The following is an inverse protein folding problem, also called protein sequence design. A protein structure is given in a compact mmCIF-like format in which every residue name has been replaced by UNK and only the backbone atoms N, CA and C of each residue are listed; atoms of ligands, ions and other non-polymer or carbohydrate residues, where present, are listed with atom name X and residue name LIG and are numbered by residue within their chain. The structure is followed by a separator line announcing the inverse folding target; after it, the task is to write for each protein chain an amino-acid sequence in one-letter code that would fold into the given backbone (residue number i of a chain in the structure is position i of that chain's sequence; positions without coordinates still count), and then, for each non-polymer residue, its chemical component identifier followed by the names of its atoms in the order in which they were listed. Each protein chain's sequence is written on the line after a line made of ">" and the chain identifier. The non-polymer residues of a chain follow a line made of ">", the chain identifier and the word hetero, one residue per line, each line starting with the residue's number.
data_IF_428764380406
#
_entry.id   IF_428764380406
#
_cell.length_a   1.000
_cell.length_b   1.000
_cell.length_c   1.000
_cell.angle_alpha   90.00
_cell.angle_beta   90.00
_cell.angle_gamma   90.00
#
_symmetry.space_group_name_H-M   'P 1'
#
loop_
_entity.id
_entity.type
_entity.pdbx_description
1 polymer ?
#
# COMPACT_ATOMS: atom_id res chain seq x y z
N UNK A 1 -9.14 8.71 21.96
CA UNK A 1 -8.75 9.31 20.62
C UNK A 1 -9.87 10.16 20.53
N UNK A 2 -8.79 11.57 19.76
CA UNK A 2 -9.99 12.62 19.61
C UNK A 2 -10.66 12.71 18.36
N UNK A 3 -11.88 13.20 18.34
CA UNK A 3 -12.98 12.96 17.56
C UNK A 3 -12.42 13.04 15.86
N UNK A 4 -12.12 14.36 15.38
CA UNK A 4 -10.74 14.96 14.45
C UNK A 4 -10.17 13.50 13.91
N UNK A 5 -9.23 12.67 14.91
CA UNK A 5 -8.36 12.09 14.55
C UNK A 5 -9.21 10.41 14.15
N UNK A 6 -10.35 10.42 14.15
CA UNK A 6 -10.89 8.80 14.44
C UNK A 6 -11.37 9.48 13.13
N UNK A 7 -11.98 10.17 12.59
CA UNK A 7 -12.43 10.79 11.24
C UNK A 7 -11.10 10.62 10.17
N UNK A 8 -10.24 11.38 10.40
CA UNK A 8 -9.28 11.29 8.99
C UNK A 8 -8.68 9.97 9.43
N UNK A 9 -8.77 9.01 10.27
CA UNK A 9 -8.26 7.83 10.14
C UNK A 9 -9.29 6.79 9.52
N UNK A 10 -10.68 7.09 9.79
CA UNK A 10 -11.68 6.52 8.90
C UNK A 10 -11.71 6.89 7.20
N UNK A 11 -11.14 7.70 7.46
CA UNK A 11 -11.03 8.29 5.92
C UNK A 11 -9.86 7.94 5.12
N UNK A 12 -9.07 7.42 6.03
CA UNK A 12 -7.93 6.51 5.13
C UNK A 12 -8.15 5.28 5.05
N UNK A 13 -8.93 4.82 5.86
CA UNK A 13 -8.73 3.34 5.66
C UNK A 13 -10.27 3.23 4.67
N UNK A 14 -11.53 4.33 4.94
CA UNK A 14 -12.26 4.32 3.49
C UNK A 14 -11.32 4.28 2.06
N UNK A 15 -10.24 4.83 2.19
CA UNK A 15 -10.07 5.00 0.90
C UNK A 15 -9.01 3.65 0.20
N UNK A 16 -8.43 3.19 1.66
CA UNK A 16 -7.82 1.76 1.17
C UNK A 16 -8.67 0.65 1.24
N UNK A 17 -9.60 0.66 1.84
CA UNK A 17 -11.06 -0.38 1.40
C UNK A 17 -11.28 -0.47 -0.03
N UNK A 18 -11.47 0.67 -0.85
CA UNK A 18 -11.75 1.07 -1.80
C UNK A 18 -10.80 0.83 -2.37
N UNK A 19 -9.66 0.70 -2.82
CA UNK A 19 -8.01 0.41 -3.15
C UNK A 19 -8.59 -1.07 -3.23
N UNK A 20 -8.52 -1.86 -2.12
CA UNK A 20 -8.61 -3.17 -1.82
C UNK A 20 -9.68 -3.95 -2.56
N UNK A 21 -10.88 -3.30 -2.49
CA UNK A 21 -11.74 -3.90 -2.85
C UNK A 21 -11.82 -4.27 -4.63
N UNK A 22 -11.16 -3.09 -5.17
CA UNK A 22 -10.75 -3.82 -6.78
C UNK A 22 -10.43 -5.28 -6.98
N UNK A 23 -9.43 -4.89 -6.44
CA UNK A 23 -8.29 -6.60 -6.45
C UNK A 23 -9.13 -7.36 -6.51
N UNK A 24 -9.67 -8.23 -6.48
CA UNK A 24 -10.00 -9.55 -6.70
C UNK A 24 -11.53 -9.61 -7.92
N UNK A 25 -12.08 -8.22 -8.05
CA UNK A 25 -13.00 -8.40 -9.14
C UNK A 25 -12.97 -7.81 -10.12
N UNK A 26 -12.12 -6.89 -10.28
CA UNK A 26 -11.58 -6.34 -11.30
C UNK A 26 -11.02 -7.14 -12.57
N UNK A 27 -10.31 -8.03 -12.59
CA UNK A 27 -10.23 -9.27 -14.07
C UNK A 27 -11.10 -9.31 -14.52
N UNK A 28 -12.39 -10.02 -13.66
CA UNK A 28 -13.81 -10.89 -14.59
C UNK A 28 -14.27 -9.60 -15.06
N UNK A 29 -14.70 -8.13 -15.13
CA UNK A 29 -14.91 -7.53 -15.41
C UNK A 29 -14.55 -6.91 -16.57
N UNK A 30 -13.07 -7.52 -16.38
CA UNK A 30 -12.01 -7.06 -17.67
C UNK A 30 -12.15 -8.12 -18.84
N UNK A 31 -12.42 -9.34 -18.26
CA UNK A 31 -12.90 -10.96 -18.99
C UNK A 31 -13.94 -10.67 -20.31
N UNK A 32 -15.03 -9.84 -19.34
CA UNK A 32 -16.32 -9.10 -20.18
C UNK A 32 -16.03 -8.83 -21.41
N UNK A 33 -15.05 -7.43 -21.12
CA UNK A 33 -14.79 -6.47 -21.83
C UNK A 33 -13.52 -6.73 -22.99
N UNK A 34 -12.27 -6.98 -22.65
CA UNK A 34 -11.81 -7.27 -23.34
C UNK A 34 -10.75 -9.13 -22.86
N UNK A 35 -11.29 -10.10 -23.38
CA UNK A 35 -10.29 -11.25 -22.53
C UNK A 35 -8.96 -11.62 -23.39
N UNK A 36 -9.15 -11.17 -24.21
CA UNK A 36 -7.14 -11.13 -25.21
C UNK A 36 -5.92 -10.77 -24.63
N UNK A 37 -6.86 -9.17 -23.78
CA UNK A 37 -5.20 -8.60 -23.20
C UNK A 37 -6.13 -8.38 -21.69
N UNK A 38 -6.52 -9.42 -21.07
CA UNK A 38 -7.09 -9.93 -19.52
C UNK A 38 -6.15 -8.83 -18.57
N UNK A 39 -4.64 -9.85 -18.56
CA UNK A 39 -3.80 -9.61 -17.80
C UNK A 39 -2.95 -8.13 -17.56
N UNK A 40 -3.36 -7.71 -19.33
CA UNK A 40 -2.41 -6.34 -19.41
C UNK A 40 -3.17 -5.44 -18.99
N UNK A 41 -4.88 -5.43 -19.62
CA UNK A 41 -5.62 -4.45 -18.66
C UNK A 41 -5.77 -4.20 -16.92
N UNK A 42 -5.60 -5.58 -16.67
CA UNK A 42 -5.34 -5.75 -14.81
C UNK A 42 -3.95 -4.47 -14.54
N UNK A 43 -2.99 -5.11 -15.37
CA UNK A 43 -2.01 -4.59 -14.37
C UNK A 43 -1.70 -2.84 -14.61
N UNK A 44 -2.30 -2.36 -16.09
CA UNK A 44 -2.41 -1.09 -16.62
C UNK A 44 -3.10 -0.17 -15.36
N UNK A 45 -4.58 -0.88 -15.20
CA UNK A 45 -5.31 -0.46 -14.22
C UNK A 45 -5.15 -0.01 -12.68
N UNK A 46 -4.21 -0.89 -12.38
CA UNK A 46 -3.39 -0.57 -10.88
C UNK A 46 -2.79 -0.10 -11.10
N UNK A 47 -1.59 0.15 -12.11
CA UNK A 47 -0.46 1.37 -12.61
C UNK A 47 -0.57 2.36 -11.94
N UNK A 48 -1.76 2.56 -13.25
CA UNK A 48 -1.91 4.22 -13.82
C UNK A 48 -2.32 4.40 -12.36
N UNK A 49 -3.37 4.16 -11.62
CA UNK A 49 -4.34 4.26 -10.26
C UNK A 49 -2.97 4.70 -9.36
N UNK A 50 -1.95 4.31 -9.25
CA UNK A 50 -0.62 4.41 -8.66
C UNK A 50 0.34 5.79 -8.99
N UNK A 51 0.36 5.50 -10.24
CA UNK A 51 0.88 6.61 -10.45
C UNK A 51 0.20 7.82 -10.65
N UNK A 52 -0.28 7.63 -10.65
CA UNK A 52 -1.12 9.55 -11.05
C UNK A 52 -1.48 9.55 -9.67
N UNK A 53 -1.69 8.88 -8.32
CA UNK A 53 -1.49 9.13 -7.19
C UNK A 53 0.26 10.01 -6.66
N UNK A 54 0.95 8.92 -7.05
CA UNK A 54 2.16 9.07 -6.63
C UNK A 54 2.98 10.51 -6.91
N UNK A 55 2.13 11.25 -8.45
CA UNK A 55 2.51 12.58 -8.75
C UNK A 55 1.85 13.50 -8.01
N UNK A 56 0.32 13.53 -8.11
CA UNK A 56 -0.36 14.34 -7.43
C UNK A 56 -0.42 14.54 -6.11
N UNK A 57 0.53 13.12 -5.06
CA UNK A 57 0.18 13.91 -3.82
C UNK A 57 1.50 14.60 -3.27
N UNK A 58 2.33 14.93 -3.90
CA UNK A 58 2.99 16.32 -3.24
C UNK A 58 2.31 17.63 -3.88
N UNK A 59 1.79 17.00 -4.56
CA UNK A 59 0.68 18.81 -5.48
C UNK A 59 -0.12 18.93 -4.31
N UNK A 60 -0.74 18.18 -4.39
CA UNK A 60 -1.91 18.23 -3.28
C UNK A 60 -1.32 18.66 -1.75
N UNK A 61 -0.61 18.27 -1.59
CA UNK A 61 0.10 18.14 -0.07
C UNK A 61 0.74 19.86 0.01
N UNK A 62 1.38 20.17 -1.26
CA UNK A 62 1.78 21.71 -1.51
C UNK A 62 -0.21 22.48 -1.23
N UNK A 63 -0.78 22.24 -2.39
CA UNK A 63 -2.19 23.40 -1.93
C UNK A 63 -2.73 23.07 -0.74
N UNK A 64 -2.66 22.02 0.12
CA UNK A 64 -2.85 22.10 1.50
C UNK A 64 -2.70 22.86 2.47
N UNK A 65 -1.47 23.63 2.12
CA UNK A 65 -0.29 23.78 2.47
C UNK A 65 -0.76 25.44 2.09
N UNK A 66 -1.49 25.87 1.43
CA UNK A 66 -1.92 27.82 1.34
C UNK A 66 -3.18 27.57 1.60
N UNK A 67 -4.56 26.65 1.40
CA UNK A 67 -5.76 26.94 1.13
C UNK A 67 -5.99 25.87 2.81
N UNK A 68 -5.28 25.22 3.28
CA UNK A 68 -5.92 24.43 4.79
C UNK A 68 -5.78 22.96 4.57
N UNK A 69 -5.81 22.23 5.40
CA UNK A 69 -5.81 20.31 5.41
C UNK A 69 -7.27 19.66 5.16
N UNK A 70 -8.12 20.37 5.61
CA UNK A 70 -9.48 20.09 5.58
C UNK A 70 -10.32 20.46 4.16
N UNK A 71 -10.42 21.33 3.27
CA UNK A 71 -10.90 21.39 2.13
C UNK A 71 -10.00 20.49 1.13
N UNK A 72 -8.94 19.87 0.85
CA UNK A 72 -8.13 18.92 0.51
C UNK A 72 -8.85 17.47 1.08
N UNK A 73 -9.13 17.44 2.18
CA UNK A 73 -9.28 15.85 2.69
C UNK A 73 -10.70 15.96 2.30
N UNK A 74 -11.93 17.00 1.90
CA UNK A 74 -12.94 17.08 1.74
C UNK A 74 -13.08 16.64 0.11
N UNK A 75 -12.38 17.46 -0.69
CA UNK A 75 -12.17 17.92 -2.27
C UNK A 75 -11.56 15.97 -2.17
N UNK A 76 -10.78 15.51 -1.97
CA UNK A 76 -10.38 14.27 -2.00
C UNK A 76 -11.46 12.75 -2.10
N UNK A 77 -12.06 13.10 -1.04
CA UNK A 77 -12.98 11.71 -0.44
C UNK A 77 -14.02 12.08 -1.72
N UNK A 78 -14.61 13.38 -1.54
CA UNK A 78 -15.89 12.90 -2.58
C UNK A 78 -15.18 12.70 -4.65
N UNK A 79 -14.06 13.64 -4.66
CA UNK A 79 -13.41 12.36 -5.71
C UNK A 79 -13.26 11.47 -6.08
N UNK A 80 -12.96 10.60 -4.83
CA UNK A 80 -12.69 9.15 -4.86
C UNK A 80 -13.87 8.51 -4.99
N UNK A 81 -15.10 8.93 -4.46
CA UNK A 81 -16.16 8.79 -4.40
C UNK A 81 -17.03 8.64 -5.54
N UNK A 82 -16.83 10.06 -6.38
CA UNK A 82 -16.84 9.88 -8.00
C UNK A 82 -16.50 8.80 -8.72
N UNK A 83 -15.19 8.63 -8.44
CA UNK A 83 -14.12 7.75 -9.24
C UNK A 83 -14.73 6.37 -8.94
N UNK A 84 -15.54 6.05 -7.90
CA UNK A 84 -15.80 4.64 -8.12
C UNK A 84 -17.12 4.28 -8.39
N UNK A 85 -18.03 5.74 -8.14
CA UNK A 85 -19.23 5.63 -9.24
C UNK A 85 -19.13 5.03 -10.88
N UNK A 86 -18.48 6.29 -11.29
CA UNK A 86 -18.03 6.37 -12.73
C UNK A 86 -17.23 4.54 -12.58
N UNK A 87 -16.47 4.13 -11.92
CA UNK A 87 -16.35 2.90 -12.45
C UNK A 87 -17.46 1.57 -12.52
N UNK A 88 -18.32 1.85 -11.73
CA UNK A 88 -19.63 1.19 -11.29
C UNK A 88 -20.59 1.12 -12.79
N UNK A 89 -20.74 2.48 -12.78
CA UNK A 89 -21.85 3.24 -14.21
C UNK A 89 -20.96 2.33 -15.39
N UNK A 90 -19.78 2.50 -15.29
CA UNK A 90 -18.67 2.13 -16.60
C UNK A 90 -17.87 0.74 -16.45
N UNK A 91 -18.69 -0.20 -15.90
CA UNK A 91 -18.11 -1.25 -15.84
C UNK A 91 -17.68 -2.35 -17.36
N UNK A 92 -18.28 -1.94 -18.43
CA UNK A 92 -18.98 -2.46 -19.52
C UNK A 92 -18.24 -1.73 -20.32
N UNK A 93 -16.95 -0.51 -20.54
CA UNK A 93 -16.34 0.24 -20.81
C UNK A 93 -15.16 0.13 -20.19
N UNK A 94 -14.38 -0.16 -21.39
CA UNK A 94 -12.69 -0.45 -20.58
C UNK A 94 -12.66 1.46 -20.56
N UNK A 95 -12.73 2.39 -21.35
CA UNK A 95 -12.24 3.69 -21.19
C UNK A 95 -12.63 4.15 -20.07
N UNK A 96 -13.72 4.21 -19.74
CA UNK A 96 -14.24 4.62 -18.33
C UNK A 96 -13.72 3.95 -17.19
N UNK A 97 -13.53 2.45 -17.67
CA UNK A 97 -12.48 2.08 -16.02
C UNK A 97 -11.36 2.86 -15.97
N UNK A 98 -10.55 3.08 -16.74
CA UNK A 98 -9.39 3.75 -17.36
C UNK A 98 -9.55 5.14 -16.80
N UNK A 99 -10.65 6.21 -17.25
CA UNK A 99 -10.80 7.64 -16.60
C UNK A 99 -11.17 7.08 -14.96
N UNK A 100 -11.74 6.15 -14.67
CA UNK A 100 -11.99 6.10 -13.04
C UNK A 100 -10.55 5.76 -12.67
N UNK A 101 -9.81 5.18 -12.95
CA UNK A 101 -8.61 4.84 -12.22
C UNK A 101 -7.52 6.28 -12.31
N UNK A 102 -8.00 6.94 -13.67
CA UNK A 102 -7.20 8.44 -13.21
C UNK A 102 -7.55 9.08 -12.61
N UNK A 103 -8.50 9.49 -12.27
CA UNK A 103 -9.91 10.20 -11.02
C UNK A 103 -9.59 9.62 -10.05
N UNK A 104 -9.67 8.25 -9.95
CA UNK A 104 -9.16 7.55 -8.26
C UNK A 104 -8.05 8.26 -7.69
N UNK A 105 -6.98 7.94 -8.50
CA UNK A 105 -5.76 8.12 -8.23
C UNK A 105 -5.57 9.80 -8.13
N UNK A 106 -5.92 10.43 -8.97
CA UNK A 106 -5.57 11.79 -8.58
C UNK A 106 -6.29 12.29 -7.10
N UNK A 107 -7.82 11.57 -6.72
CA UNK A 107 -7.95 11.90 -5.47
C UNK A 107 -7.74 11.38 -4.43
N UNK A 108 -7.05 9.91 -4.86
CA UNK A 108 -6.51 9.51 -3.70
C UNK A 108 -5.15 10.02 -2.99
N UNK A 109 -4.61 10.60 -3.64
CA UNK A 109 -3.40 11.09 -3.54
C UNK A 109 -3.50 12.60 -2.76
N UNK A 110 -4.74 13.35 -2.90
CA UNK A 110 -5.41 13.99 -1.98
C UNK A 110 -5.33 14.04 -0.47
N UNK A 111 -5.92 12.31 -0.26
CA UNK A 111 -6.18 11.91 0.90
C UNK A 111 -4.91 11.49 1.67
N UNK A 112 -4.68 10.79 0.74
CA UNK A 112 -3.27 9.96 2.03
C UNK A 112 -2.06 11.07 2.28
N UNK A 113 -2.22 11.88 1.23
CA UNK A 113 -1.03 12.98 1.24
C UNK A 113 -1.24 14.24 2.26
N UNK A 114 -2.61 14.48 2.63
CA UNK A 114 -3.26 15.27 3.38
C UNK A 114 -3.09 15.08 5.21
N UNK A 115 -3.95 13.51 5.23
CA UNK A 115 -4.31 13.23 6.34
C UNK A 115 -2.93 12.72 7.28
N UNK A 116 -1.58 12.31 6.34
CA UNK A 116 -0.67 12.58 7.00
C UNK A 116 -0.08 13.79 7.91
N UNK A 117 0.24 14.80 7.03
CA UNK A 117 -0.09 16.45 7.24
C UNK A 117 -1.21 16.16 8.44
N UNK A 118 -2.07 16.11 8.60
CA UNK A 118 -3.37 16.88 9.56
C UNK A 118 -3.03 15.91 10.74
N UNK A 119 -2.37 14.67 10.43
CA UNK A 119 -1.89 13.89 11.96
C UNK A 119 -0.79 14.85 12.67
N UNK A 120 0.40 15.20 11.52
CA UNK A 120 1.35 15.74 12.45
C UNK A 120 0.79 17.21 12.87
N UNK A 121 -0.08 17.81 12.42
CA UNK A 121 -0.65 19.06 12.55
C UNK A 121 -1.55 19.04 13.90
N UNK A 122 -1.93 18.03 14.64
CA UNK A 122 -2.80 17.84 15.82
C UNK A 122 -2.42 17.07 16.42
N UNK A 123 -1.14 16.47 15.76
CA UNK A 123 -0.28 15.95 17.45
C UNK A 123 1.17 16.27 17.76
N UNK A 124 1.28 16.22 19.03
CA UNK A 124 2.78 16.99 19.87
C UNK A 124 3.97 15.52 18.79
N UNK A 125 4.85 16.35 19.16
CA UNK A 125 6.25 15.63 18.97
C UNK A 125 6.15 14.49 19.56
N UNK A 126 5.74 14.15 21.18
CA UNK A 126 6.03 12.89 21.97
C UNK A 126 4.92 11.95 21.09
N UNK A 127 3.43 12.25 21.09
CA UNK A 127 2.44 11.89 20.26
C UNK A 127 2.26 11.48 18.99
N UNK A 128 3.38 12.19 17.86
CA UNK A 128 3.53 12.07 16.57
C UNK A 128 3.54 10.37 16.25
N UNK A 129 4.81 9.67 16.94
CA UNK A 129 4.72 8.31 16.53
C UNK A 129 3.86 7.22 16.40
N UNK A 130 2.65 7.66 17.71
CA UNK A 130 1.50 7.04 18.08
C UNK A 130 0.58 7.40 17.16
N UNK A 131 0.36 8.70 16.53
CA UNK A 131 0.01 9.16 15.37
C UNK A 131 -0.15 8.50 14.09
N UNK A 132 1.00 8.42 13.64
CA UNK A 132 1.77 7.65 12.52
C UNK A 132 1.51 6.02 12.44
N UNK A 133 1.50 5.83 13.67
CA UNK A 133 0.95 4.23 14.03
C UNK A 133 -0.37 3.85 13.79
N UNK A 134 -1.42 5.15 13.61
CA UNK A 134 -2.67 4.90 13.48
C UNK A 134 -2.80 4.89 12.11
N UNK A 135 -2.25 5.85 11.86
CA UNK A 135 -2.13 6.18 9.90
C UNK A 135 -1.37 4.64 9.42
N UNK A 136 -0.81 4.11 9.81
CA UNK A 136 -0.62 2.37 9.32
C UNK A 136 -1.01 1.45 9.35
N UNK A 137 -1.78 1.30 10.91
CA UNK A 137 -3.06 0.65 10.97
C UNK A 137 -4.31 0.95 10.20
N UNK A 138 -4.77 2.27 10.31
CA UNK A 138 -6.15 2.22 9.08
C UNK A 138 -5.46 1.93 7.53
N UNK A 139 -4.59 2.01 6.92
CA UNK A 139 -3.92 1.54 5.42
C UNK A 139 -4.29 -0.09 6.01
N UNK A 140 -3.20 -1.02 6.86
CA UNK A 140 -3.43 -1.84 6.86
C UNK A 140 -4.89 -3.02 7.53
N UNK A 141 -5.59 -2.13 7.36
CA UNK A 141 -7.12 -2.56 8.03
C UNK A 141 -8.36 -2.67 6.74
N UNK A 142 -7.61 -1.54 5.95
CA UNK A 142 -8.11 -1.13 4.48
C UNK A 142 -7.54 -2.33 3.63
N UNK A 143 -6.63 -2.57 3.43
CA UNK A 143 -6.40 -3.15 2.58
C UNK A 143 -6.48 -4.99 2.74
N UNK A 144 -6.57 -5.53 4.31
CA UNK A 144 -7.07 -6.55 4.87
C UNK A 144 -8.96 -6.83 4.56
N UNK A 145 -9.43 -5.70 5.30
CA UNK A 145 -10.65 -5.40 4.79
C UNK A 145 -11.45 -5.83 3.03
N UNK A 146 -10.75 -5.15 2.57
CA UNK A 146 -11.09 -4.51 1.60
C UNK A 146 -11.35 -5.34 0.46
N UNK A 147 -10.72 -6.55 -0.05
CA UNK A 147 -10.23 -7.56 -0.70
C UNK A 147 -11.63 -8.77 -0.58
N UNK A 148 -11.63 -8.94 0.74
CA UNK A 148 -13.08 -9.39 1.30
C UNK A 148 -14.12 -8.78 1.72
N UNK A 149 -14.25 -7.75 1.71
CA UNK A 149 -15.39 -6.95 0.71
C UNK A 149 -15.74 -7.11 -0.26
N UNK A 150 -14.91 -6.60 -1.19
CA UNK A 150 -15.38 -6.41 -2.50
C UNK A 150 -15.40 -8.01 -3.07
N UNK A 151 -15.28 -9.26 -2.76
CA UNK A 151 -15.42 -10.61 -2.73
C UNK A 151 -16.62 -10.55 -2.40
N UNK A 152 -16.98 -10.60 -1.20
CA UNK A 152 -18.67 -10.81 -0.86
C UNK A 152 -19.87 -10.14 -1.71
N UNK A 153 -19.50 -8.74 -1.76
CA UNK A 153 -20.19 -7.88 -2.59
C UNK A 153 -20.44 -8.37 -4.00
N UNK A 154 -19.28 -8.90 -4.57
CA UNK A 154 -19.37 -9.38 -5.97
C UNK A 154 -20.62 -10.65 -6.28
N UNK A 155 -20.69 -10.98 -5.42
CA UNK A 155 -21.68 -12.13 -5.27
C UNK A 155 -23.22 -11.47 -5.92
N UNK A 156 -23.24 -10.46 -5.03
CA UNK A 156 -24.58 -10.21 -5.78
C UNK A 156 -24.32 -9.51 -7.32
N UNK A 157 -23.56 -8.54 -7.44
CA UNK A 157 -23.15 -8.10 -9.06
C UNK A 157 -21.51 -7.85 -8.90
N UNK A 158 -20.98 -7.50 -10.01
CA UNK A 158 -19.35 -7.30 -9.92
C UNK A 158 -19.36 -5.78 -9.87
N UNK A 159 -20.25 -4.84 -10.73
CA UNK A 159 -20.43 -3.89 -10.12
C UNK A 159 -20.97 -3.10 -8.61
N UNK A 160 -20.95 -4.35 -7.76
CA UNK A 160 -21.98 -3.96 -6.98
C UNK A 160 -20.90 -3.64 -5.46
N UNK A 161 -19.77 -3.90 -5.53
CA UNK A 161 -18.16 -3.81 -4.72
C UNK A 161 -18.24 -1.83 -5.23
N UNK A 162 -17.88 -1.43 -6.00
CA UNK A 162 -17.93 0.00 -6.66
C UNK A 162 -19.26 0.94 -5.95
N UNK A 163 -20.11 0.65 -6.29
CA UNK A 163 -21.57 1.40 -5.57
C UNK A 163 -21.18 1.31 -3.94
N UNK A 164 -20.92 0.17 -3.55
CA UNK A 164 -20.36 0.12 -1.87
C UNK A 164 -19.56 1.09 -1.32
N UNK A 165 -18.38 0.85 -2.41
CA UNK A 165 -16.83 1.73 -1.77
C UNK A 165 -17.55 3.65 -2.35
N UNK A 166 -18.61 3.25 -3.23
CA UNK A 166 -18.61 5.12 -3.70
C UNK A 166 -19.98 5.15 -2.45
N UNK A 167 -21.02 4.50 -1.61
CA UNK A 167 -21.61 5.15 -1.14
C UNK A 167 -20.65 5.22 0.13
N UNK A 168 -19.84 4.15 0.68
CA UNK A 168 -19.04 4.20 1.80
C UNK A 168 -18.22 5.77 2.21
N UNK A 169 -17.52 6.18 0.74
CA UNK A 169 -16.65 7.29 0.65
C UNK A 169 -17.83 8.43 0.97
N UNK A 170 -19.17 8.53 0.15
CA UNK A 170 -19.92 9.53 0.73
C UNK A 170 -20.47 9.85 1.82
N UNK A 171 -20.58 8.32 3.04
CA UNK A 171 -20.97 8.59 4.13
C UNK A 171 -19.68 9.41 4.82
N UNK A 172 -18.62 8.31 4.23
CA UNK A 172 -17.39 9.66 4.93
C UNK A 172 -17.10 10.93 5.06
N UNK A 173 -17.25 11.18 3.89
CA UNK A 173 -17.58 12.87 3.19
C UNK A 173 -18.40 13.52 4.20
N UNK A 174 -19.42 13.03 4.42
CA UNK A 174 -20.21 13.87 5.07
C UNK A 174 -20.33 13.82 6.17
N UNK A 175 -19.56 12.75 7.00
CA UNK A 175 -19.23 12.46 8.59
C UNK A 175 -17.88 13.73 8.51
N UNK A 176 -16.94 13.48 7.51
CA UNK A 176 -15.70 14.51 7.62
C UNK A 176 -16.30 15.73 7.41
N UNK A 177 -17.27 16.60 6.16
CA UNK A 177 -18.08 17.76 5.72
C UNK A 177 -18.16 18.44 7.43
N UNK A 178 -19.13 17.74 8.41
CA UNK A 178 -19.50 17.69 9.17
C UNK A 178 -18.88 18.26 10.87
N UNK A 179 -17.62 17.54 10.89
CA UNK A 179 -17.07 17.41 12.15
C UNK A 179 -15.81 17.23 11.91
N UNK A 180 -15.31 17.50 10.87
CA UNK A 180 -13.45 17.49 10.90
C UNK A 180 -13.31 19.09 10.91
N UNK A 181 -12.71 19.38 11.80
CA UNK A 181 -11.99 20.59 11.93
C UNK A 181 -10.51 21.16 10.87
N UNK A 182 -10.42 22.14 10.80
CA UNK A 182 -9.19 22.69 9.96
C UNK A 182 -7.80 22.34 10.94
N UNK A 183 -6.61 21.78 10.69
CA UNK A 183 -6.04 21.55 11.38
C UNK A 183 -4.62 23.03 11.10
N UNK A 184 -4.93 23.61 10.39
CA UNK A 184 -3.77 24.36 9.95
C UNK A 184 -3.88 26.02 10.28
N UNK A 185 -3.67 26.71 11.18
CA UNK A 185 -4.04 27.70 11.92
C UNK A 185 -3.22 28.93 10.41
N UNK A 186 -4.63 29.96 10.09
CA UNK A 186 -4.15 31.04 8.57
C UNK A 186 -2.81 31.36 9.02
N UNK A 187 -2.52 31.77 10.25
CA UNK A 187 -0.70 32.63 10.33
C UNK A 187 0.38 31.38 9.60
N UNK A 188 0.01 30.02 9.54
CA UNK A 188 0.86 28.79 9.41
C UNK A 188 0.94 28.96 7.95
N UNK A 189 -0.14 29.14 7.45
CA UNK A 189 -0.34 28.84 5.84
C UNK A 189 0.67 29.94 4.88
N UNK A 190 0.94 31.07 5.56
CA UNK A 190 2.27 31.59 5.24
C UNK A 190 3.67 31.51 4.81
N UNK A 191 3.99 30.41 6.32
CA UNK A 191 4.90 29.80 6.16
C UNK A 191 5.84 28.49 5.73
N UNK A 192 4.70 28.03 4.69
CA UNK A 192 5.14 26.73 3.92
C UNK A 192 5.71 27.20 3.12
N UNK A 193 6.93 28.17 2.73
CA UNK A 193 6.94 28.87 1.16
C UNK A 193 8.43 28.20 1.49
N UNK A 194 8.93 27.77 2.21
CA UNK A 194 10.21 27.54 2.40
C UNK A 194 10.32 25.69 1.50
N UNK A 195 11.64 26.29 0.70
CA UNK A 195 11.77 24.76 -0.04
C UNK A 195 11.95 23.79 0.88
N UNK A 196 11.45 22.85 0.58
CA UNK A 196 11.69 21.60 1.65
C UNK A 196 13.01 20.66 0.94
N UNK A 197 13.80 20.32 1.77
CA UNK A 197 14.90 19.35 1.21
C UNK A 197 14.39 17.94 0.61
N UNK A 198 15.06 17.42 -0.55
CA UNK A 198 14.65 16.90 -1.81
C UNK A 198 14.40 15.65 -0.74
N UNK A 199 13.62 14.38 -0.96
CA UNK A 199 13.51 13.30 0.27
C UNK A 199 14.62 12.40 -0.79
N UNK A 200 15.29 12.49 -1.98
CA UNK A 200 16.80 11.63 -2.20
C UNK A 200 17.85 12.47 -1.48
N UNK A 201 17.99 13.32 -0.36
CA UNK A 201 19.02 13.35 0.42
C UNK A 201 18.91 12.50 1.35
N UNK A 202 17.65 11.54 1.35
CA UNK A 202 17.67 10.27 2.66
C UNK A 202 18.62 8.96 1.73
N UNK A 203 18.36 9.09 0.61
CA UNK A 203 19.04 8.31 -0.40
C UNK A 203 20.87 8.09 -0.45
N UNK A 204 21.44 8.15 0.68
CA UNK A 204 22.63 7.71 1.16
C UNK A 204 22.98 6.42 1.87
N UNK A 205 24.27 6.64 1.83
CA UNK A 205 25.35 5.52 2.72
C UNK A 205 24.82 4.11 2.58
N UNK A 206 24.37 3.84 3.65
CA UNK A 206 23.74 2.23 3.78
C UNK A 206 22.70 2.42 3.94
N UNK A 207 21.63 3.21 3.97
CA UNK A 207 20.30 3.41 4.05
C UNK A 207 19.61 2.87 2.82
N UNK A 208 20.26 3.58 1.69
CA UNK A 208 19.96 3.13 0.39
C UNK A 208 19.46 1.71 -0.02
N UNK A 209 20.24 0.54 0.84
CA UNK A 209 20.03 -0.31 0.48
C UNK A 209 18.50 -1.54 1.14
N UNK A 210 18.05 -0.08 2.26
CA UNK A 210 17.07 -0.58 2.90
C UNK A 210 15.81 -0.17 1.99
N UNK A 211 15.64 1.46 1.34
CA UNK A 211 15.24 1.44 1.25
C UNK A 211 14.95 1.25 -0.47
N UNK A 212 15.91 0.29 -0.99
CA UNK A 212 15.47 -0.91 -2.49
C UNK A 212 14.80 -1.94 -1.58
N UNK A 213 15.25 -2.47 -0.48
CA UNK A 213 14.48 -3.90 0.31
C UNK A 213 12.94 -3.28 -0.25
N UNK A 214 12.50 -1.95 0.52
CA UNK A 214 11.61 -2.11 0.87
C UNK A 214 10.95 -1.46 -0.50
N UNK A 215 11.64 -1.63 -1.61
CA UNK A 215 10.88 -1.04 -3.26
C UNK A 215 10.60 -2.67 -3.65
N UNK A 216 11.54 -3.97 -3.74
CA UNK A 216 11.89 -5.01 -3.98
C UNK A 216 10.52 -5.59 -3.34
N UNK A 217 9.73 -5.52 -2.04
CA UNK A 217 8.83 -6.19 -0.67
C UNK A 217 7.27 -5.25 -1.82
N UNK A 218 7.44 -4.06 -1.67
CA UNK A 218 6.29 -3.18 -2.78
C UNK A 218 5.95 -3.87 -4.10
N UNK A 219 6.99 -3.77 -4.73
CA UNK A 219 7.19 -4.38 -5.96
C UNK A 219 6.08 -5.89 -6.26
N UNK A 220 6.86 -6.98 -4.95
CA UNK A 220 6.48 -8.19 -5.54
C UNK A 220 5.31 -8.37 -4.61
N UNK A 221 4.86 -7.64 -3.82
CA UNK A 221 3.31 -7.71 -3.03
C UNK A 221 2.26 -7.36 -4.02
N UNK A 222 2.69 -6.17 -4.71
CA UNK A 222 1.76 -5.63 -5.72
C UNK A 222 1.57 -5.97 -7.32
N UNK A 223 2.68 -6.93 -7.63
CA UNK A 223 2.55 -8.16 -8.90
C UNK A 223 1.59 -9.06 -8.39
N UNK A 224 2.04 -9.43 -7.59
CA UNK A 224 0.93 -10.78 -6.61
C UNK A 224 -0.37 -10.53 -6.62
N UNK A 225 -0.58 -8.88 -6.04
CA UNK A 225 -2.13 -8.46 -5.85
C UNK A 225 -2.67 -8.10 -7.60
N UNK A 226 -2.05 -8.21 -8.26
CA UNK A 226 -2.21 -7.93 -9.91
C UNK A 226 -2.47 -9.32 -10.38
N UNK A 227 -2.25 -10.93 -10.05
CA UNK A 227 -1.74 -11.87 -10.77
C UNK A 227 -2.66 -13.22 -10.27
N UNK A 228 -2.82 -12.80 -8.93
CA UNK A 228 -3.30 -13.74 -8.16
C UNK A 228 -4.85 -14.28 -8.19
N UNK A 229 -5.89 -13.62 -8.92
CA UNK A 229 -6.88 -13.46 -9.35
C UNK A 229 -6.71 -14.04 -10.81
N UNK A 230 -6.72 -14.26 -11.86
CA UNK A 230 -5.79 -14.17 -12.97
C UNK A 230 -5.80 -15.45 -13.09
N UNK A 231 -4.22 -15.98 -12.00
CA UNK A 231 -3.74 -17.24 -11.80
C UNK A 231 -4.74 -18.00 -11.35
N UNK A 232 -5.18 -18.00 -10.32
CA UNK A 232 -6.44 -18.61 -9.55
C UNK A 232 -7.73 -18.75 -10.65
N UNK A 233 -7.83 -17.62 -11.43
CA UNK A 233 -9.07 -18.30 -12.40
C UNK A 233 -8.96 -19.37 -13.56
N UNK A 234 -7.51 -19.34 -13.80
CA UNK A 234 -6.76 -20.65 -15.16
C UNK A 234 -6.32 -21.77 -14.07
N UNK A 235 -6.24 -21.71 -13.10
CA UNK A 235 -5.76 -23.03 -12.23
C UNK A 235 -6.66 -24.09 -11.44
N UNK A 236 -7.74 -23.19 -10.88
CA UNK A 236 -8.76 -23.76 -10.21
C UNK A 236 -10.34 -23.38 -10.26
N UNK A 237 -10.72 -21.80 -11.21
CA UNK A 237 -11.64 -21.48 -11.86
C UNK A 237 -12.19 -20.88 -10.55
N UNK A 238 -11.45 -20.06 -9.90
CA UNK A 238 -11.87 -18.99 -8.60
C UNK A 238 -13.04 -18.05 -9.18
N UNK A 239 -13.47 -18.11 -8.13
CA UNK A 239 -14.79 -16.39 -8.05
C UNK A 239 -14.13 -15.74 -7.07
N UNK A 240 -14.13 -14.19 -7.69
CA UNK A 240 -13.80 -12.79 -7.37
C UNK A 240 -14.31 -12.96 -5.52
N UNK A 241 -15.11 -13.54 -5.14
CA UNK A 241 -15.93 -14.07 -3.61
C UNK A 241 -14.61 -14.73 -2.72
N UNK A 242 -14.09 -15.98 -3.78
CA UNK A 242 -13.12 -16.68 -2.76
C UNK A 242 -11.65 -16.03 -2.90
N UNK A 243 -11.10 -15.13 -4.18
CA UNK A 243 -9.84 -14.81 -3.65
C UNK A 243 -10.25 -13.77 -2.62
N UNK A 244 -11.08 -12.75 -2.50
CA UNK A 244 -11.20 -11.55 -1.26
C UNK A 244 -11.38 -12.41 -0.47
N UNK A 245 -11.66 -13.59 -0.10
CA UNK A 245 -11.59 -14.54 1.23
C UNK A 245 -9.53 -15.02 1.54
N UNK A 246 -9.43 -15.27 0.08
CA UNK A 246 -8.25 -15.82 0.49
C UNK A 246 -7.09 -14.03 0.75
N UNK A 247 -7.51 -13.12 0.34
CA UNK A 247 -6.76 -12.01 0.73
C UNK A 247 -6.68 -11.60 2.06
N UNK A 248 -8.52 -11.51 2.67
CA UNK A 248 -9.11 -11.24 3.87
C UNK A 248 -8.55 -12.59 4.93
N UNK A 249 -7.94 -13.80 4.96
CA UNK A 249 -7.32 -14.77 5.81
C UNK A 249 -6.16 -14.07 5.88
N UNK A 250 -4.86 -13.89 4.67
CA UNK A 250 -3.95 -13.48 4.56
C UNK A 250 -3.81 -12.12 5.44
N UNK A 251 -4.71 -10.99 5.17
CA UNK A 251 -4.59 -9.90 6.08
C UNK A 251 -4.56 -10.36 7.48
N UNK A 252 -5.42 -11.39 8.00
CA UNK A 252 -5.72 -11.41 9.22
C UNK A 252 -4.43 -12.07 10.07
N UNK A 253 -3.90 -12.82 8.92
CA UNK A 253 -2.86 -13.93 9.38
C UNK A 253 -1.81 -12.94 9.83
N UNK A 254 -1.28 -11.95 8.95
CA UNK A 254 -0.35 -10.87 9.16
C UNK A 254 -0.81 -9.74 10.27
N UNK A 255 -2.29 -9.57 10.31
CA UNK A 255 -2.16 -8.61 11.58
C UNK A 255 -2.11 -9.37 13.23
N UNK A 256 -2.28 -10.46 12.94
CA UNK A 256 -1.84 -11.63 14.13
C UNK A 256 -0.31 -11.28 14.45
N UNK A 257 0.04 -11.68 13.50
CA UNK A 257 1.58 -11.95 13.49
C UNK A 257 2.39 -10.13 14.11
N UNK A 258 1.75 -9.40 13.34
CA UNK A 258 2.06 -7.91 13.64
C UNK A 258 1.69 -7.42 15.54
N UNK A 259 0.36 -8.02 15.47
CA UNK A 259 0.15 -7.35 16.68
C UNK A 259 0.64 -8.96 17.90
N UNK A 260 1.30 -9.95 17.59
CA UNK A 260 1.43 -10.80 18.65
C UNK A 260 2.98 -11.00 18.68
N UNK A 261 3.18 -11.04 17.36
CA UNK A 261 5.09 -11.44 16.98
C UNK A 261 6.05 -10.50 17.23
N UNK A 262 5.47 -9.36 16.54
CA UNK A 262 6.56 -8.15 15.73
C UNK A 262 6.42 -7.16 17.44
N UNK A 263 5.41 -6.74 18.12
CA UNK A 263 5.00 -6.03 19.36
C UNK A 263 5.96 -7.08 20.53
N UNK A 264 5.33 -7.88 20.44
CA UNK A 264 6.16 -9.28 21.96
C UNK A 264 7.61 -9.08 21.48
N UNK A 265 7.90 -9.99 20.79
CA UNK A 265 9.30 -10.74 20.46
C UNK A 265 10.55 -9.71 19.60
N UNK A 266 9.68 -8.49 18.96
CA UNK A 266 11.03 -7.59 18.34
C UNK A 266 11.72 -7.11 19.18
N UNK A 267 13.07 -6.79 19.36
CA UNK A 267 13.64 -6.04 20.40
C UNK A 267 14.67 -5.22 19.30
N UNK A 268 14.93 -3.81 19.56
CA UNK A 268 15.41 -2.97 19.15
C UNK A 268 16.84 -3.78 19.01
N UNK A 269 17.72 -3.93 17.70
CA UNK A 269 18.94 -4.38 17.22
C UNK A 269 18.84 -5.94 16.71
N UNK A 270 17.23 -6.34 16.69
CA UNK A 270 16.93 -7.56 16.09
C UNK A 270 16.28 -7.93 14.86
N UNK A 271 15.82 -6.17 14.49
CA UNK A 271 15.42 -6.28 13.34
C UNK A 271 15.49 -6.91 12.16
N UNK A 272 17.46 -6.98 11.77
CA UNK A 272 17.97 -7.85 10.67
C UNK A 272 17.16 -9.46 10.35
N UNK A 273 16.99 -9.94 11.86
CA UNK A 273 17.33 -11.45 11.87
C UNK A 273 15.58 -11.77 11.59
N UNK A 274 14.36 -10.40 12.05
CA UNK A 274 13.01 -10.71 11.58
C UNK A 274 12.91 -10.51 9.88
N UNK A 275 13.59 -9.67 9.42
CA UNK A 275 13.77 -9.31 7.74
C UNK A 275 14.23 -10.88 7.02
N UNK A 276 15.33 -11.55 8.08
CA UNK A 276 15.77 -12.34 6.90
C UNK A 276 14.67 -13.15 7.09
N UNK A 277 13.82 -13.81 8.03
CA UNK A 277 12.73 -14.52 8.45
C UNK A 277 12.06 -14.54 7.08
N UNK A 278 11.45 -12.97 7.63
CA UNK A 278 10.36 -12.55 6.81
C UNK A 278 10.49 -12.57 5.05
N UNK A 279 11.76 -12.25 4.65
CA UNK A 279 12.34 -12.71 2.96
C UNK A 279 12.02 -13.60 2.90
N UNK A 280 12.23 -14.93 3.79
CA UNK A 280 12.39 -16.30 3.23
C UNK A 280 11.13 -17.18 3.58
N UNK A 281 10.23 -16.44 4.31
CA UNK A 281 8.81 -16.90 4.02
C UNK A 281 7.75 -16.30 3.31
N UNK A 282 8.57 -15.17 2.73
CA UNK A 282 7.09 -14.78 1.61
C UNK A 282 8.26 -15.11 0.24
N UNK A 283 9.53 -15.34 0.17
CA UNK A 283 9.83 -16.49 -1.07
C UNK A 283 9.24 -17.84 -1.13
N UNK A 284 9.31 -18.28 0.28
CA UNK A 284 8.66 -19.35 -0.14
C UNK A 284 6.85 -19.69 -0.43
N UNK A 285 6.32 -18.86 0.05
CA UNK A 285 4.76 -18.36 0.19
C UNK A 285 5.18 -18.69 -1.49
N UNK A 286 5.86 -17.44 -2.33
CA UNK A 286 5.79 -17.29 -3.70
C UNK A 286 6.08 -18.48 -4.48
N UNK A 287 6.70 -19.30 -4.01
CA UNK A 287 7.34 -20.77 -4.57
C UNK A 287 5.90 -21.87 -4.14
N UNK A 288 5.90 -22.01 -2.81
CA UNK A 288 4.67 -22.70 -2.64
C UNK A 288 3.57 -22.64 -3.47
N UNK A 289 2.96 -21.62 -3.96
CA UNK A 289 1.90 -21.03 -4.88
C UNK A 289 1.83 -21.63 -5.65
N UNK A 290 2.95 -21.70 -6.57
CA UNK A 290 3.06 -22.78 -8.09
C UNK A 290 2.65 -24.00 -7.74
N UNK A 291 2.73 -24.62 -6.59
CA UNK A 291 2.15 -26.13 -5.99
C UNK A 291 0.99 -26.04 -5.73
N UNK A 292 0.27 -25.31 -5.77
CA UNK A 292 -0.73 -25.39 -5.36
C UNK A 292 -2.12 -26.07 -6.00
N UNK A 293 -2.97 -26.90 -5.53
CA UNK A 293 -3.72 -27.49 -6.00
C UNK A 293 -5.25 -27.64 -5.58
N UNK A 294 -5.58 -26.60 -4.44
CA UNK A 294 -7.07 -26.25 -4.75
C UNK A 294 -6.58 -25.02 -3.53
N UNK A 295 -7.88 -24.10 -3.72
CA UNK A 295 -8.22 -23.11 -3.02
C UNK A 295 -7.77 -23.03 -2.00
N UNK A 296 -7.74 -23.72 -0.84
CA UNK A 296 -7.06 -23.73 0.39
C UNK A 296 -5.76 -24.49 0.64
N UNK A 297 -5.08 -24.74 -0.47
CA UNK A 297 -3.28 -24.32 -0.01
C UNK A 297 -2.70 -23.47 -1.00
N UNK A 298 -3.58 -22.64 -2.05
CA UNK A 298 -3.64 -21.48 -2.09
C UNK A 298 -3.68 -20.16 -1.06
N UNK A 299 -4.83 -20.78 -0.01
CA UNK A 299 -4.82 -19.67 1.06
C UNK A 299 -3.98 -20.05 1.76
N UNK A 300 -3.37 -21.02 2.54
CA UNK A 300 -2.42 -21.34 3.26
C UNK A 300 -0.70 -20.61 2.63
N UNK A 301 -0.40 -21.00 1.52
CA UNK A 301 0.27 -20.70 1.18
C UNK A 301 0.40 -18.58 0.46
N UNK A 302 -0.43 -18.39 0.39
CA UNK A 302 -0.48 -17.08 0.54
C UNK A 302 -0.23 -16.25 1.69
N UNK A 303 -1.26 -17.14 2.85
CA UNK A 303 -0.62 -16.34 4.31
C UNK A 303 0.32 -16.68 4.80
N UNK A 304 1.63 -17.65 4.25
CA UNK A 304 2.69 -17.43 4.36
C UNK A 304 3.39 -16.77 4.32
N UNK A 305 3.06 -16.19 2.50
CA UNK A 305 4.12 -14.89 2.36
C UNK A 305 3.30 -13.90 3.14
N UNK A 306 1.97 -13.55 3.28
CA UNK A 306 1.36 -12.76 4.62
C UNK A 306 2.24 -12.48 5.44
N UNK A 307 2.48 -13.81 6.28
CA UNK A 307 3.64 -13.79 7.68
C UNK A 307 4.88 -12.74 7.35
N UNK A 308 5.27 -13.36 5.76
CA UNK A 308 6.72 -12.64 5.64
C UNK A 308 6.62 -11.23 5.34
N UNK A 309 5.78 -10.56 4.82
CA UNK A 309 5.59 -9.45 4.95
C UNK A 309 5.02 -8.81 5.63
N UNK A 310 4.50 -9.52 7.12
CA UNK A 310 4.05 -8.69 8.47
C UNK A 310 5.44 -8.43 9.05
N UNK A 311 6.44 -9.30 8.96
CA UNK A 311 7.78 -8.56 9.75
C UNK A 311 8.43 -7.75 9.14
N UNK A 312 8.46 -7.70 7.52
CA UNK A 312 9.50 -7.24 7.14
C UNK A 312 9.24 -5.16 7.17
N UNK A 313 7.97 -5.64 6.84
CA UNK A 313 7.40 -4.13 6.39
C UNK A 313 7.74 -3.40 7.43
N UNK A 314 7.75 -3.40 9.10
CA UNK A 314 7.69 -3.05 10.45
C UNK A 314 9.00 -2.75 10.44
N UNK A 315 10.10 -3.60 10.60
CA UNK A 315 11.25 -3.72 11.03
C UNK A 315 12.20 -2.90 9.89
N UNK A 316 11.73 -2.95 8.55
CA UNK A 316 12.51 -2.14 7.34
C UNK A 316 12.21 -0.44 8.27
N UNK A 317 11.08 -0.22 7.81
CA UNK A 317 10.80 1.37 8.56
C UNK A 317 11.26 1.49 10.36
N UNK A 318 11.31 0.47 11.33
CA UNK A 318 12.29 1.07 12.25
C UNK A 318 13.53 0.64 12.41
N UNK A 319 14.16 0.27 11.34
CA UNK A 319 15.94 0.79 10.92
C UNK A 319 15.81 1.78 9.73
N UNK A 320 15.04 2.35 9.10
CA UNK A 320 15.48 3.33 8.29
C UNK A 320 15.04 4.36 9.51
N UNK A 321 13.98 4.45 10.43
CA UNK A 321 14.14 6.08 11.61
C UNK A 321 14.85 5.95 12.34
N UNK A 322 15.64 4.69 12.87
CA UNK A 322 16.39 4.33 13.89
C UNK A 322 17.94 5.15 13.22
N UNK A 323 18.20 4.83 11.76
CA UNK A 323 19.46 4.97 11.47
C UNK A 323 19.93 6.34 10.33
N UNK A 324 18.71 6.73 10.72
CA UNK A 324 18.47 8.08 9.43
C UNK A 324 19.28 9.56 9.86
N UNK A 325 20.14 10.13 9.30
CA UNK A 325 20.42 11.46 9.67
C UNK A 325 20.25 12.30 9.11
N UNK A 326 19.23 12.17 8.38
CA UNK A 326 18.11 13.47 7.62
C UNK A 326 16.41 13.30 8.90
N UNK A 327 15.84 14.55 8.53
CA UNK A 327 14.65 14.59 9.48
C UNK A 327 14.06 13.32 8.85
N UNK A 328 13.44 12.50 9.72
CA UNK A 328 12.11 11.54 10.03
C UNK A 328 11.69 11.73 8.72
N UNK A 329 10.64 12.98 8.53
CA UNK A 329 9.78 13.54 7.43
C UNK A 329 10.31 13.42 6.58
N UNK A 330 11.73 13.47 5.74
CA UNK A 330 12.15 12.94 5.23
C UNK A 330 12.34 11.74 4.48
N UNK A 331 13.34 10.81 5.61
CA UNK A 331 13.32 9.44 5.44
C UNK A 331 12.31 8.76 5.57
N UNK A 332 10.99 9.17 6.06
CA UNK A 332 9.51 8.16 5.88
C UNK A 332 9.00 8.67 4.35
N UNK A 333 8.99 9.68 3.39
CA UNK A 333 8.89 10.59 2.31
C UNK A 333 9.48 9.68 1.51
N UNK A 334 10.30 9.22 1.85
CA UNK A 334 11.51 8.44 0.70
C UNK A 334 10.92 6.81 0.97
N UNK A 335 10.70 6.25 1.79
CA UNK A 335 10.27 4.97 2.06
C UNK A 335 9.08 4.59 1.40
N UNK A 336 7.90 6.00 1.42
CA UNK A 336 6.85 5.87 0.94
C UNK A 336 6.98 6.29 -0.85
N UNK A 337 7.46 6.73 -1.05
CA UNK A 337 8.25 7.02 -3.08
C UNK A 337 8.73 5.61 -2.84
N UNK A 338 9.33 4.89 -2.42
CA UNK A 338 9.50 3.41 -2.67
C UNK A 338 8.23 2.79 -2.78
N UNK A 339 7.73 2.61 -1.91
CA UNK A 339 6.57 1.75 -1.73
C UNK A 339 5.35 2.32 -2.92
N UNK A 340 5.19 3.37 -3.33
CA UNK A 340 4.59 3.57 -4.51
C UNK A 340 5.34 3.20 -5.86
N UNK A 341 6.66 3.47 -5.73
CA UNK A 341 7.00 3.02 -7.19
C UNK A 341 6.89 1.53 -7.46
N UNK A 342 7.40 0.92 -6.48
CA UNK A 342 6.77 -0.82 -6.00
C UNK A 342 5.16 -0.82 -6.35
N UNK A 343 4.30 -0.13 -6.09
CA UNK A 343 3.03 -0.40 -6.96
C UNK A 343 2.53 0.14 -7.87
N UNK A 344 3.60 0.92 -8.72
CA UNK A 344 3.21 1.47 -10.26
C UNK A 344 4.03 0.32 -11.24
N UNK A 345 4.93 -0.34 -10.98
CA UNK A 345 5.91 -1.15 -11.78
C UNK A 345 5.31 -2.54 -11.12
N UNK A 346 5.23 -3.09 -10.16
CA UNK A 346 4.71 -4.22 -9.72
C UNK A 346 3.28 -5.12 -10.39
N UNK A 347 2.17 -4.36 -10.53
CA UNK A 347 1.14 -5.10 -11.19
C UNK A 347 1.65 -5.07 -12.69
N UNK A 348 1.76 -4.21 -13.09
CA UNK A 348 2.40 -3.89 -15.08
C UNK A 348 3.44 -5.22 -14.92
N UNK A 349 4.33 -5.04 -14.27
CA UNK A 349 5.47 -6.42 -14.41
C UNK A 349 4.90 -7.44 -14.27
N UNK A 350 3.86 -7.96 -13.25
CA UNK A 350 3.47 -8.81 -12.63
C UNK A 350 2.61 -9.78 -13.91
N UNK A 351 1.74 -8.67 -14.71
CA UNK A 351 0.86 -8.96 -15.86
C UNK A 351 1.54 -9.07 -17.28
N UNK A 352 2.90 -8.46 -17.45
CA UNK A 352 3.83 -9.03 -18.63
C UNK A 352 4.33 -10.12 -18.51
N UNK A 353 4.73 -10.52 -17.14
CA UNK A 353 5.21 -11.95 -16.89
C UNK A 353 4.24 -13.05 -17.11
N UNK A 354 2.84 -12.65 -16.71
CA UNK A 354 1.98 -13.78 -16.77
C UNK A 354 1.22 -13.81 -18.28
N UNK A 355 1.45 -12.58 -19.20
CA UNK A 355 1.15 -12.45 -20.14
C UNK A 355 2.12 -13.54 -20.64
N UNK A 356 3.28 -14.00 -20.73
CA UNK A 356 4.71 -14.93 -21.05
C UNK A 356 4.55 -16.04 -20.49
N UNK A 357 4.07 -16.30 -18.73
CA UNK A 357 4.00 -18.05 -18.42
C UNK A 357 3.31 -17.43 -17.04
N UNK A 358 2.31 -18.16 -16.96
CA UNK A 358 1.35 -18.30 -15.49
C UNK A 358 2.19 -18.36 -14.45
N UNK A 359 3.48 -18.90 -14.15
CA UNK A 359 4.52 -19.11 -13.39
C UNK A 359 5.63 -18.09 -13.02
N UNK A 360 5.64 -17.42 -14.29
CA UNK A 360 6.93 -16.46 -13.96
C UNK A 360 6.54 -15.31 -12.65
N UNK A 361 5.78 -14.68 -12.80
CA UNK A 361 5.10 -13.57 -11.62
C UNK A 361 6.09 -14.33 -10.72
N UNK A 362 5.44 -15.32 -10.69
CA UNK A 362 5.62 -16.22 -8.97
C UNK A 362 7.10 -16.27 -8.64
N UNK A 363 7.46 -16.78 -9.42
CA UNK A 363 9.04 -17.25 -10.10
C UNK A 363 10.24 -15.95 -9.80
N UNK A 364 9.66 -14.99 -10.46
CA UNK A 364 10.10 -13.76 -9.90
C UNK A 364 10.31 -12.94 -8.83
N UNK A 365 8.94 -13.09 -8.34
CA UNK A 365 8.32 -12.27 -6.91
C UNK A 365 9.00 -13.16 -6.08
N UNK A 366 9.58 -14.58 -5.84
CA UNK A 366 10.44 -15.41 -5.00
C UNK A 366 11.55 -14.83 -5.29
N UNK A 367 12.55 -14.72 -6.43
CA UNK A 367 13.91 -14.10 -6.81
C UNK A 367 14.00 -12.86 -6.46
N UNK A 368 12.98 -11.96 -6.24
CA UNK A 368 13.14 -10.78 -5.89
C UNK A 368 13.12 -10.81 -3.99
N UNK A 369 12.50 -11.42 -3.49
CA UNK A 369 12.56 -12.02 -2.47
C UNK A 369 13.59 -12.50 -1.67
N UNK A 370 14.34 -13.12 -2.63
CA UNK A 370 15.39 -13.59 -2.15
C UNK A 370 16.76 -13.15 -2.47
N UNK A 371 16.88 -12.35 -3.51
CA UNK A 371 17.31 -10.78 -4.12
C UNK A 371 17.70 -9.53 -2.84
N UNK A 372 16.75 -9.58 -2.10
CA UNK A 372 16.77 -8.37 -1.61
C UNK A 372 17.20 -8.89 -0.33
N UNK A 373 17.44 -10.17 -0.13
CA UNK A 373 18.31 -10.62 1.14
C UNK A 373 19.89 -10.72 1.18
N UNK A 374 20.19 -10.26 0.03
CA UNK A 374 21.77 -9.71 -0.86
C UNK A 374 21.82 -7.75 -0.39
N UNK A 375 20.81 -7.24 -0.36
CA UNK A 375 20.82 -5.66 -0.15
C UNK A 375 20.55 -5.60 1.40
N UNK A 376 19.71 -6.52 1.99
CA UNK A 376 19.88 -6.92 3.64
C UNK A 376 21.65 -7.04 4.42
N UNK A 377 22.03 -7.76 3.12
CA UNK A 377 23.73 -8.05 4.11
C UNK A 377 24.49 -6.91 3.46
N UNK A 378 24.32 -6.03 2.36
CA UNK A 378 25.24 -5.04 2.07
C UNK A 378 24.59 -3.91 2.76
N UNK A 379 23.76 -4.06 3.15
CA UNK A 379 23.16 -2.99 4.62
C UNK A 379 23.65 -3.22 6.07
N UNK A 380 24.09 -4.79 6.43
CA UNK A 380 24.72 -4.91 7.71
C UNK A 380 26.45 -5.12 7.75
N UNK A 381 26.41 -5.23 6.89
CA UNK A 381 28.16 -4.90 6.32
C UNK A 381 28.54 -3.14 6.41
N UNK A 382 28.16 -2.73 5.81
CA UNK A 382 28.64 -1.07 5.41
C UNK A 382 27.85 -0.51 7.19
N UNK A 383 27.08 -1.03 7.80
CA UNK A 383 26.33 -0.15 8.94
C UNK A 383 27.69 -0.46 10.21
N UNK A 384 28.11 -1.86 9.83
CA UNK A 384 29.16 -2.46 11.13
C UNK A 384 30.23 -1.87 10.73
N UNK A 385 30.73 -1.28 9.59
CA UNK A 385 32.02 -1.08 9.17
C UNK A 385 31.86 1.04 9.62
N UNK A 386 31.07 1.35 9.17
CA UNK A 386 30.89 3.01 10.33
C UNK A 386 30.60 2.76 11.02
N UNK A 387 30.22 1.82 12.37
CA UNK A 387 30.04 2.03 13.56
C UNK A 387 31.50 1.40 14.29
N UNK A 388 32.73 1.15 13.26
CA UNK A 388 33.76 0.15 13.73
C UNK A 388 34.40 1.48 13.53
N UNK A 389 34.44 2.39 12.65
CA UNK A 389 34.96 3.46 12.46
C UNK A 389 34.73 4.68 13.07
N UNK A 390 33.85 4.67 13.42
CA UNK A 390 33.27 6.21 14.81
C UNK A 390 33.72 5.39 15.84
N UNK A 391 34.01 4.47 16.25
CA UNK A 391 35.04 4.02 17.72
C UNK A 391 35.56 3.87 17.83
N UNK A 392 37.22 4.29 16.36
CA UNK A 392 38.04 3.91 16.43
C UNK A 392 38.68 5.80 16.57
N UNK A 393 37.57 6.69 16.25
CA UNK A 393 37.78 8.18 16.49
C UNK A 393 37.72 9.01 17.30
N UNK A 394 36.87 8.24 18.63
CA UNK A 394 36.53 8.27 19.87
C UNK A 394 37.35 7.84 20.75
#
# INVERSE_FOLDING_TARGET
>A
MNKPLAIVMLTLMTTFIGFGIIIPVMPELIKRVDSEALALHTGLLLSIYSAVSFVMSPLWGALSDRIGRRPIILIGILGFAASFLIFGLGAHNLTMMYISRVLGGLFSGAVTSVIVAYVADVTTPEERTKGMGLVGMSIGLGFTIGPGVGGLLSQVSLETPFYAASGLALLTFFLAWSQLKESLAPERRRQATEARPSRWTAFQGSLRYLYLLALFVALSLAGLEATLQLFGMERFEVTPGQVGMMFFVCGLVGALVQGGVVRRYIRPGDEPKFIVAGLIFSAAGFLLLLTSHSLWTATVYLSIFGIGNALIRPCVTSLITQKTTVGQGVASGLSSSMDSLGRIIGPLGGALLFGVNLQLPYVVGGLLCLGALLLLVRFITLDRQRTSNEAVHR
#
